data_IF_523570243965
#
_entry.id   IF_523570243965
#
_cell.length_a   1.000
_cell.length_b   1.000
_cell.length_c   1.000
_cell.angle_alpha   90.00
_cell.angle_beta   90.00
_cell.angle_gamma   90.00
#
_symmetry.space_group_name_H-M   'P 1'
#
loop_
_entity.id
_entity.type
_entity.pdbx_description
1 polymer ?
#
# COMPACT_ATOMS: atom_id res chain seq x y z
N UNK A 1 5.34 6.69 -35.09
CA UNK A 1 4.01 6.14 -34.64
C UNK A 1 4.02 6.47 -33.31
N UNK A 2 3.41 7.86 -32.58
CA UNK A 2 3.25 7.99 -31.51
C UNK A 2 2.39 6.67 -30.84
N UNK A 3 3.13 6.00 -29.71
CA UNK A 3 2.11 5.11 -29.25
C UNK A 3 1.51 5.63 -28.42
N UNK A 4 0.04 5.75 -28.21
CA UNK A 4 -1.12 6.10 -27.24
C UNK A 4 0.06 6.07 -25.67
N UNK A 5 -0.22 7.10 -24.85
CA UNK A 5 -0.06 6.98 -23.56
C UNK A 5 -0.57 6.04 -22.86
N UNK A 6 0.28 5.50 -22.08
CA UNK A 6 -0.12 4.07 -21.45
C UNK A 6 -0.92 4.38 -20.33
N UNK A 7 -2.52 4.59 -20.21
CA UNK A 7 -3.46 4.29 -18.87
C UNK A 7 -2.47 3.12 -18.26
N UNK A 8 -1.00 3.27 -17.53
CA UNK A 8 -0.76 2.84 -16.43
C UNK A 8 -1.76 2.13 -15.52
N UNK A 9 -2.10 0.63 -15.42
CA UNK A 9 -2.87 0.24 -14.53
C UNK A 9 -2.10 0.58 -13.28
N UNK A 10 -2.78 1.98 -12.70
CA UNK A 10 -1.93 2.48 -11.27
C UNK A 10 -1.95 1.24 -10.22
N UNK A 11 -0.35 1.01 -9.89
CA UNK A 11 0.10 -0.23 -8.77
C UNK A 11 -1.18 -0.01 -7.33
N UNK A 12 -1.57 -0.93 -7.23
CA UNK A 12 -2.49 -0.69 -6.34
C UNK A 12 -1.73 -0.26 -4.99
N UNK A 13 -2.24 0.84 -4.07
CA UNK A 13 -1.75 0.94 -2.88
C UNK A 13 -1.25 0.23 -1.97
N UNK A 14 0.04 -0.67 -1.61
CA UNK A 14 0.52 -1.67 -1.23
C UNK A 14 -0.31 -1.59 0.49
N UNK A 15 -0.21 -3.36 0.89
CA UNK A 15 -1.16 -3.95 2.12
C UNK A 15 -0.67 -3.02 3.09
N UNK A 16 0.43 -1.77 3.15
CA UNK A 16 0.19 -0.75 4.11
C UNK A 16 -0.82 0.05 4.87
N UNK A 17 -2.11 0.19 3.98
CA UNK A 17 -3.34 0.68 4.25
C UNK A 17 -4.10 -0.52 5.50
N UNK A 18 -3.82 -1.71 5.64
CA UNK A 18 -4.35 -2.94 6.45
C UNK A 18 -3.61 -3.14 7.98
N UNK A 19 -2.12 -2.12 7.65
CA UNK A 19 -1.50 -2.03 9.52
C UNK A 19 -1.99 -0.76 10.26
N UNK A 20 -2.66 -0.06 9.62
CA UNK A 20 -3.23 1.15 10.37
C UNK A 20 -4.37 0.58 11.37
N UNK A 21 -5.50 -0.66 10.59
CA UNK A 21 -6.77 -0.66 11.77
C UNK A 21 -6.64 -1.58 12.96
N UNK A 22 -5.40 -2.33 12.80
CA UNK A 22 -4.88 -3.03 13.91
C UNK A 22 -4.79 -2.03 15.06
N UNK A 23 -4.52 -0.68 15.30
CA UNK A 23 -4.05 -0.23 16.77
C UNK A 23 -5.06 0.23 17.35
N UNK A 24 -6.54 -0.71 17.03
CA UNK A 24 -7.76 -0.07 17.94
C UNK A 24 -8.06 -1.35 18.93
N UNK A 25 -7.61 -2.33 18.79
CA UNK A 25 -7.57 -3.92 19.53
C UNK A 25 -6.91 -4.43 20.88
N UNK A 26 -6.37 -3.96 21.63
CA UNK A 26 -5.70 -3.86 22.52
C UNK A 26 -6.94 -4.82 23.78
N UNK A 27 -6.84 -6.23 23.87
CA UNK A 27 -7.88 -6.54 25.16
C UNK A 27 -6.99 -5.90 26.75
N UNK A 28 -7.92 -5.52 27.55
CA UNK A 28 -7.59 -4.99 28.38
C UNK A 28 -7.15 -6.22 29.12
N UNK A 29 -6.53 -6.36 31.09
CA UNK A 29 -6.21 -7.55 31.08
C UNK A 29 -7.14 -8.40 32.12
N UNK A 30 -7.58 -9.49 31.85
CA UNK A 30 -8.68 -10.22 31.94
C UNK A 30 -8.48 -10.26 34.01
N UNK A 31 -9.25 -9.64 34.94
CA UNK A 31 -8.62 -9.94 36.10
C UNK A 31 -9.62 -11.74 36.48
N UNK A 32 -8.30 -12.26 36.51
CA UNK A 32 -8.64 -13.15 37.37
C UNK A 32 -9.06 -13.11 39.02
N UNK A 33 -9.92 -13.43 40.07
CA UNK A 33 -9.67 -13.03 41.31
C UNK A 33 -8.96 -14.48 42.18
N UNK A 34 -8.79 -14.01 43.37
CA UNK A 34 -8.07 -14.97 44.38
C UNK A 34 -6.75 -15.56 44.50
N UNK A 35 -6.03 -15.78 45.72
CA UNK A 35 -5.92 -15.83 46.57
C UNK A 35 -4.14 -15.52 47.01
N UNK A 36 -3.76 -14.28 47.90
CA UNK A 36 -2.87 -14.30 48.21
C UNK A 36 -1.70 -14.56 49.25
N UNK A 37 -0.48 -14.73 49.77
CA UNK A 37 0.12 -13.50 49.39
C UNK A 37 2.06 -13.68 49.14
N UNK A 38 2.39 -12.94 49.10
CA UNK A 38 3.58 -12.44 49.61
C UNK A 38 4.59 -11.06 49.28
N UNK A 39 4.17 -10.14 49.83
CA UNK A 39 4.64 -8.75 49.69
C UNK A 39 6.44 -8.50 49.17
N UNK A 40 6.72 -7.33 48.47
CA UNK A 40 6.14 -6.05 48.11
C UNK A 40 7.30 -5.48 47.63
N UNK A 41 7.02 -4.52 46.28
CA UNK A 41 8.03 -2.81 46.28
C UNK A 41 6.80 -2.59 45.15
N UNK A 42 6.30 -1.86 46.26
CA UNK A 42 5.36 -0.51 45.21
C UNK A 42 6.18 0.68 44.60
N UNK A 43 5.36 0.56 43.44
CA UNK A 43 5.76 1.96 42.56
C UNK A 43 3.84 2.66 41.99
N UNK A 44 3.30 3.75 42.45
CA UNK A 44 2.42 3.77 42.60
C UNK A 44 1.96 4.51 40.74
N UNK A 45 1.68 3.30 40.19
CA UNK A 45 0.64 3.90 38.82
C UNK A 45 -0.33 4.52 39.21
N UNK A 46 -0.97 5.83 39.29
CA UNK A 46 -1.92 6.51 39.62
C UNK A 46 -3.00 5.99 38.05
N UNK A 47 -4.11 5.26 38.47
CA UNK A 47 -4.93 4.77 38.04
C UNK A 47 -5.70 5.90 37.13
N UNK A 48 -5.45 6.21 36.15
CA UNK A 48 -7.10 7.30 35.80
C UNK A 48 -8.24 6.27 35.21
N UNK A 49 -9.87 7.43 36.10
CA UNK A 49 -10.75 6.66 35.92
C UNK A 49 -10.90 5.93 34.48
N UNK A 50 -11.64 4.86 34.22
CA UNK A 50 -11.70 4.31 33.85
C UNK A 50 -13.42 5.03 32.92
N UNK A 51 -13.40 5.57 32.04
CA UNK A 51 -14.71 6.17 31.55
C UNK A 51 -15.52 4.61 30.67
N UNK A 52 -16.81 4.55 31.01
CA UNK A 52 -17.94 3.56 30.05
C UNK A 52 -17.09 4.36 28.21
N UNK A 53 -16.81 3.03 27.71
CA UNK A 53 -16.16 3.30 26.64
C UNK A 53 -17.81 3.20 25.96
N UNK A 54 -17.58 4.93 25.21
CA UNK A 54 -18.89 4.71 24.45
C UNK A 54 -18.73 4.06 22.58
N UNK A 55 -19.75 3.62 22.30
CA UNK A 55 -19.74 2.77 21.63
C UNK A 55 -19.30 3.89 19.93
N UNK A 56 -17.75 3.88 19.89
CA UNK A 56 -17.30 4.99 18.66
C UNK A 56 -17.94 4.45 17.85
N UNK A 57 -19.12 5.68 17.55
CA UNK A 57 -19.70 5.49 15.91
C UNK A 57 -18.64 5.54 14.52
N UNK A 58 -18.58 4.95 13.73
CA UNK A 58 -17.92 4.55 12.70
C UNK A 58 -18.17 5.96 11.86
N UNK A 59 -17.21 6.03 10.73
CA UNK A 59 -17.46 7.73 10.69
C UNK A 59 -17.90 7.33 9.40
N UNK A 60 -19.23 8.56 9.00
CA UNK A 60 -20.27 8.08 8.03
C UNK A 60 -19.67 8.75 6.67
N UNK A 61 -18.20 9.33 6.94
CA UNK A 61 -17.66 9.91 5.68
C UNK A 61 -16.32 10.29 5.93
N UNK A 62 -15.53 10.02 5.04
CA UNK A 62 -14.01 10.89 4.75
C UNK A 62 -13.41 11.33 5.91
N UNK A 63 -13.92 12.87 5.68
CA UNK A 63 -13.86 13.98 6.37
C UNK A 63 -14.16 13.59 7.88
N UNK A 64 -15.57 12.69 8.58
CA UNK A 64 -15.17 11.83 9.72
C UNK A 64 -14.53 11.37 10.32
N UNK A 65 -13.86 10.18 8.70
CA UNK A 65 -12.57 9.26 9.40
C UNK A 65 -11.42 10.24 9.98
N UNK A 66 -11.29 11.02 9.29
CA UNK A 66 -10.17 11.90 9.36
C UNK A 66 -9.80 12.60 10.11
N UNK A 67 -11.39 13.32 11.04
CA UNK A 67 -11.53 13.93 12.02
C UNK A 67 -11.60 13.72 13.68
N UNK A 68 -11.88 11.64 13.37
CA UNK A 68 -11.77 10.79 14.49
C UNK A 68 -10.45 10.86 14.76
N UNK A 69 -9.65 10.08 13.85
CA UNK A 69 -8.69 10.19 13.85
C UNK A 69 -7.31 11.39 14.13
N UNK A 70 -7.54 12.56 14.10
CA UNK A 70 -6.95 13.73 14.81
C UNK A 70 -7.48 14.21 16.33
N UNK A 71 -8.89 13.66 16.32
CA UNK A 71 -9.00 13.80 17.87
C UNK A 71 -8.54 12.49 18.88
N UNK A 72 -8.12 11.29 18.44
CA UNK A 72 -7.62 10.21 18.81
C UNK A 72 -5.90 10.51 18.80
N UNK A 73 -5.11 11.54 17.35
CA UNK A 73 -4.09 11.53 17.71
C UNK A 73 -3.86 12.95 18.83
N UNK A 74 -4.41 13.99 18.85
CA UNK A 74 -4.12 15.10 19.98
C UNK A 74 -4.80 14.27 21.34
N UNK A 75 -5.73 13.45 22.02
CA UNK A 75 -5.32 12.77 22.92
C UNK A 75 -4.25 12.01 23.12
N UNK A 76 -3.75 11.25 22.56
CA UNK A 76 -3.04 10.24 22.96
C UNK A 76 -1.52 11.38 23.13
N UNK A 77 -1.20 12.33 22.04
CA UNK A 77 -0.40 13.68 22.52
C UNK A 77 -0.65 14.35 23.67
N UNK A 78 -1.46 14.70 24.25
CA UNK A 78 -1.58 15.37 25.40
C UNK A 78 -1.36 14.43 26.52
N UNK A 79 -1.35 13.21 26.18
CA UNK A 79 -1.38 12.32 27.44
C UNK A 79 0.26 11.80 27.13
N UNK A 80 1.35 12.06 26.08
CA UNK A 80 2.12 11.94 25.97
C UNK A 80 2.97 12.71 26.50
N UNK A 81 2.48 14.08 26.57
CA UNK A 81 2.57 15.31 27.89
C UNK A 81 2.43 15.02 28.91
N UNK A 82 1.64 14.62 29.25
CA UNK A 82 1.76 14.54 31.10
C UNK A 82 2.51 13.02 31.11
N UNK A 83 2.90 12.32 30.25
CA UNK A 83 3.59 10.89 30.58
C UNK A 83 5.08 11.14 30.15
N UNK A 84 5.87 12.38 30.18
CA UNK A 84 6.90 12.38 29.27
C UNK A 84 8.10 11.45 29.41
N UNK A 85 8.64 10.29 30.30
CA UNK A 85 9.03 8.86 30.29
C UNK A 85 8.36 7.61 30.42
N UNK A 86 6.97 7.69 29.23
CA UNK A 86 6.27 6.49 28.67
C UNK A 86 6.22 6.52 27.52
N UNK A 87 7.18 5.94 26.78
CA UNK A 87 7.62 5.58 25.32
C UNK A 87 6.15 4.70 24.50
N UNK A 88 5.42 4.27 25.36
CA UNK A 88 3.94 3.22 24.92
C UNK A 88 2.99 4.71 24.46
N UNK A 89 3.26 5.83 25.05
CA UNK A 89 2.03 7.14 24.49
C UNK A 89 2.47 7.42 23.08
N UNK A 90 3.46 7.59 23.08
CA UNK A 90 4.22 8.61 21.76
C UNK A 90 4.19 7.39 20.27
N UNK A 91 4.18 5.96 20.82
CA UNK A 91 4.55 4.90 19.95
C UNK A 91 2.78 4.83 19.28
N UNK A 92 1.70 5.26 20.26
CA UNK A 92 -0.03 5.17 20.08
C UNK A 92 -0.12 6.39 18.99
N UNK A 93 0.31 7.36 19.34
CA UNK A 93 0.45 8.81 18.69
C UNK A 93 0.81 8.84 17.18
N UNK A 94 2.11 7.68 17.11
CA UNK A 94 3.29 7.24 15.99
C UNK A 94 1.93 6.67 15.40
N UNK A 95 1.20 5.53 15.88
CA UNK A 95 0.18 4.62 15.42
C UNK A 95 -0.83 5.48 14.66
N UNK A 96 -1.34 6.67 15.17
CA UNK A 96 -2.74 7.39 14.87
C UNK A 96 -2.15 8.04 13.40
N UNK A 97 -0.72 8.58 13.25
CA UNK A 97 -0.08 9.36 12.31
C UNK A 97 0.11 8.26 11.00
N UNK A 98 0.38 7.05 11.44
CA UNK A 98 0.54 6.09 10.02
C UNK A 98 -0.70 5.66 9.64
N UNK A 99 -1.97 5.29 10.89
CA UNK A 99 -3.00 5.29 10.36
C UNK A 99 -3.90 6.71 9.17
N UNK A 100 -3.37 7.85 9.94
CA UNK A 100 -3.89 8.88 8.74
C UNK A 100 -2.85 9.02 7.79
N UNK A 101 -1.46 8.66 7.82
CA UNK A 101 -0.79 8.57 6.29
C UNK A 101 -1.04 7.66 5.23
N UNK A 102 -1.63 6.93 6.23
CA UNK A 102 -2.07 5.71 4.96
C UNK A 102 -4.08 6.00 4.57
N UNK A 103 -4.34 6.90 5.35
CA UNK A 103 -5.64 7.47 4.50
C UNK A 103 -5.58 8.49 3.88
N UNK A 104 -4.29 9.71 3.71
CA UNK A 104 -4.52 10.95 3.18
C UNK A 104 -3.26 10.82 2.48
N UNK A 105 -2.70 10.06 2.56
CA UNK A 105 -1.06 10.32 1.27
C UNK A 105 -0.22 10.95 2.42
N UNK A 106 -0.37 11.41 3.46
CA UNK A 106 0.48 12.57 4.01
C UNK A 106 2.00 11.88 4.22
N UNK A 107 3.44 12.59 3.52
CA UNK A 107 4.52 12.48 3.65
C UNK A 107 4.76 12.78 5.20
N UNK A 108 4.07 13.98 5.31
CA UNK A 108 4.39 14.86 6.58
C UNK A 108 3.85 13.92 8.07
N UNK A 109 2.87 13.14 7.91
CA UNK A 109 2.70 12.74 8.79
C UNK A 109 3.81 11.42 8.88
N UNK A 110 3.95 10.66 7.95
CA UNK A 110 5.00 9.68 7.87
C UNK A 110 6.30 10.56 8.69
N UNK A 111 6.82 12.06 8.26
CA UNK A 111 7.66 12.48 8.58
C UNK A 111 7.39 12.53 10.57
N UNK A 112 6.19 12.87 10.80
CA UNK A 112 6.28 13.33 12.11
C UNK A 112 5.96 12.19 13.10
N UNK A 113 5.52 11.00 12.33
CA UNK A 113 5.43 9.61 13.05
C UNK A 113 6.80 9.14 13.27
N UNK A 114 7.76 9.10 12.30
CA UNK A 114 9.13 9.03 12.73
C UNK A 114 10.19 9.40 13.80
N UNK A 115 9.55 10.82 13.94
CA UNK A 115 10.05 11.60 15.01
C UNK A 115 9.31 11.12 16.37
N UNK A 116 8.08 10.75 16.61
CA UNK A 116 7.98 10.16 17.90
C UNK A 116 8.35 8.88 17.84
N UNK A 117 8.67 7.79 17.19
CA UNK A 117 9.30 6.67 17.43
C UNK A 117 10.33 6.81 17.66
N UNK A 118 11.10 7.99 17.30
CA UNK A 118 12.69 8.28 17.90
C UNK A 118 13.03 8.59 19.14
N UNK A 119 11.51 9.71 19.83
CA UNK A 119 11.66 9.93 20.79
C UNK A 119 11.44 8.58 21.63
N UNK A 120 10.45 7.88 21.33
CA UNK A 120 10.23 6.63 22.04
C UNK A 120 11.24 5.94 22.20
N UNK A 121 11.80 5.65 21.21
CA UNK A 121 13.34 4.83 21.55
C UNK A 121 14.06 5.56 22.57
N UNK A 122 14.47 6.62 21.85
CA UNK A 122 15.12 7.52 23.03
C UNK A 122 14.98 7.71 24.66
N UNK A 123 13.52 7.41 24.74
CA UNK A 123 13.13 7.21 26.28
C UNK A 123 13.14 6.00 26.84
N UNK A 124 13.18 4.49 25.43
CA UNK A 124 13.05 3.37 25.93
C UNK A 124 14.13 2.90 26.34
N UNK A 125 14.52 2.00 27.66
CA UNK A 125 15.48 0.85 27.84
C UNK A 125 15.99 0.04 26.78
N UNK A 126 17.27 -0.37 26.55
CA UNK A 126 18.02 -1.01 25.20
C UNK A 126 16.81 -2.39 25.60
N UNK A 127 16.33 -2.92 24.57
CA UNK A 127 15.69 -3.76 23.88
C UNK A 127 14.14 -3.91 24.42
N UNK A 128 13.55 -2.85 24.34
CA UNK A 128 12.26 -1.91 24.57
C UNK A 128 12.02 -0.83 23.65
N UNK A 129 10.95 -0.86 23.54
CA UNK A 129 10.48 0.74 22.29
C UNK A 129 9.84 -0.06 21.25
N UNK A 130 8.98 0.81 20.30
CA UNK A 130 8.30 0.75 19.05
C UNK A 130 8.78 0.26 17.88
N UNK A 131 9.51 -1.26 18.37
CA UNK A 131 10.24 -1.72 16.89
C UNK A 131 9.00 -2.12 15.58
N UNK A 132 7.81 -2.86 16.22
CA UNK A 132 6.65 -2.74 15.35
C UNK A 132 6.26 -1.51 14.44
N UNK A 133 5.74 -0.31 15.22
CA UNK A 133 5.84 0.66 14.81
C UNK A 133 6.52 1.19 14.04
N UNK A 134 7.86 1.27 14.11
CA UNK A 134 9.32 1.64 13.22
C UNK A 134 9.21 0.59 11.84
N UNK A 135 9.23 -0.59 12.14
CA UNK A 135 8.96 -1.91 11.10
C UNK A 135 7.58 -1.85 10.21
N UNK A 136 6.62 -0.94 10.60
CA UNK A 136 5.39 -0.49 9.68
C UNK A 136 5.93 0.44 8.86
N UNK A 137 6.22 1.90 9.64
CA UNK A 137 6.79 2.55 9.09
C UNK A 137 7.65 2.76 7.83
N UNK A 138 9.01 1.81 8.29
CA UNK A 138 10.17 1.41 7.02
C UNK A 138 9.29 0.38 6.09
N UNK A 139 8.54 -0.02 6.34
CA UNK A 139 8.01 -0.59 5.04
C UNK A 139 7.09 0.06 4.13
N UNK A 140 6.10 1.10 4.75
CA UNK A 140 5.14 1.98 4.25
C UNK A 140 5.45 2.53 3.59
N UNK A 141 7.54 2.91 3.79
CA UNK A 141 8.11 3.80 2.74
C UNK A 141 9.27 2.80 2.28
N UNK A 142 8.84 1.42 2.04
CA UNK A 142 9.21 0.85 1.43
C UNK A 142 10.88 0.47 1.64
N UNK A 143 11.77 1.13 3.01
CA UNK A 143 12.86 0.72 3.59
C UNK A 143 12.94 -0.44 3.74
N UNK A 144 12.95 -1.35 2.98
CA UNK A 144 13.17 -2.76 3.67
C UNK A 144 14.21 -3.13 3.88
N UNK A 145 15.48 -3.42 4.30
CA UNK A 145 16.88 -2.92 4.86
C UNK A 145 16.17 -2.22 6.35
N UNK A 146 15.96 -1.37 6.82
CA UNK A 146 16.01 -0.43 7.76
C UNK A 146 14.46 -1.58 8.61
N UNK A 147 13.70 -2.50 8.45
CA UNK A 147 13.18 -3.61 8.87
C UNK A 147 13.41 -4.53 9.53
N UNK A 148 14.45 -4.80 8.58
CA UNK A 148 15.61 -5.84 9.26
C UNK A 148 15.45 -6.25 11.13
N UNK A 149 16.25 -4.79 11.39
CA UNK A 149 16.47 -5.25 12.33
C UNK A 149 15.45 -5.02 13.73
N UNK A 150 14.46 -4.74 13.34
CA UNK A 150 13.00 -4.21 14.13
C UNK A 150 12.61 -5.81 14.42
N UNK A 151 12.37 -6.94 13.01
CA UNK A 151 12.15 -7.98 12.95
C UNK A 151 12.86 -8.95 14.03
N UNK A 152 14.24 -8.80 13.80
CA UNK A 152 15.17 -9.43 14.83
C UNK A 152 14.66 -9.01 16.44
N UNK A 153 14.64 -8.03 16.68
CA UNK A 153 14.42 -7.31 18.20
C UNK A 153 12.93 -7.83 18.13
N UNK A 154 11.53 -7.99 17.21
CA UNK A 154 10.76 -8.80 17.99
C UNK A 154 10.79 -10.34 18.14
N UNK A 155 11.71 -10.99 17.20
CA UNK A 155 11.83 -12.29 17.22
C UNK A 155 12.60 -12.49 18.37
N UNK A 156 13.54 -12.23 18.79
CA UNK A 156 14.11 -12.68 20.27
C UNK A 156 13.00 -12.07 21.38
N UNK A 157 12.18 -11.77 21.45
CA UNK A 157 10.89 -11.09 22.44
C UNK A 157 10.38 -12.75 22.44
N UNK A 158 10.53 -13.53 23.69
CA UNK A 158 9.73 -14.75 24.24
C UNK A 158 7.96 -13.70 24.48
N UNK A 159 7.38 -14.26 23.37
CA UNK A 159 5.71 -14.11 23.79
C UNK A 159 5.21 -15.57 23.47
N UNK A 160 4.44 -15.51 24.74
CA UNK A 160 3.16 -16.73 24.27
C UNK A 160 2.01 -16.48 23.09
N UNK A 161 1.82 -14.87 23.45
CA UNK A 161 0.53 -14.00 22.52
C UNK A 161 0.35 -14.66 20.96
N UNK A 162 -0.22 -15.56 20.48
CA UNK A 162 -0.46 -16.04 19.21
C UNK A 162 -0.55 -14.59 18.15
N UNK A 163 -1.51 -13.38 18.84
CA UNK A 163 -1.77 -12.18 17.72
C UNK A 163 -0.32 -11.98 17.78
N UNK A 164 0.16 -11.53 18.98
CA UNK A 164 1.96 -10.99 18.41
C UNK A 164 2.68 -11.71 17.49
N UNK A 165 2.73 -13.33 17.88
CA UNK A 165 3.20 -13.51 16.47
C UNK A 165 2.80 -14.48 15.60
N UNK A 166 1.76 -13.85 15.06
CA UNK A 166 0.69 -13.52 13.91
C UNK A 166 1.19 -12.72 12.75
N UNK A 167 1.15 -11.58 13.61
CA UNK A 167 1.70 -9.92 13.37
C UNK A 167 3.16 -10.08 13.22
N UNK A 168 3.97 -10.77 13.84
CA UNK A 168 5.37 -10.87 13.38
C UNK A 168 5.61 -11.74 12.12
N UNK A 169 4.93 -12.81 11.49
CA UNK A 169 4.78 -13.85 10.75
C UNK A 169 4.47 -13.08 9.49
N UNK A 170 3.35 -12.48 9.59
CA UNK A 170 2.70 -11.53 8.60
C UNK A 170 3.66 -10.16 7.98
N UNK A 171 4.16 -9.60 8.84
CA UNK A 171 5.35 -8.53 8.83
C UNK A 171 6.40 -9.35 7.77
N UNK A 172 6.87 -10.24 8.38
CA UNK A 172 7.89 -10.97 7.62
C UNK A 172 8.02 -11.25 6.23
N UNK A 173 6.37 -12.09 5.94
CA UNK A 173 6.22 -12.26 5.26
C UNK A 173 6.09 -10.81 4.19
N UNK A 174 5.02 -9.98 4.41
CA UNK A 174 5.11 -8.74 3.75
C UNK A 174 6.57 -8.53 2.69
N UNK A 175 7.66 -8.52 3.66
CA UNK A 175 9.00 -8.16 3.46
C UNK A 175 9.45 -9.41 2.45
N UNK A 176 9.23 -10.75 2.74
CA UNK A 176 9.41 -11.65 1.61
C UNK A 176 8.74 -11.51 0.39
N UNK A 177 7.78 -11.04 0.19
CA UNK A 177 6.74 -10.64 -0.65
C UNK A 177 7.54 -9.82 -1.67
N UNK A 178 8.27 -8.15 -0.88
CA UNK A 178 8.39 -7.04 -1.77
C UNK A 178 10.13 -7.77 -1.92
N UNK A 179 10.76 -8.51 -1.56
CA UNK A 179 11.81 -8.99 -2.07
C UNK A 179 12.13 -10.14 -2.91
N UNK A 180 10.43 -10.52 -3.38
CA UNK A 180 10.57 -11.67 -4.22
C UNK A 180 10.93 -12.76 -3.85
N UNK A 181 10.82 -13.28 -2.46
CA UNK A 181 11.28 -14.30 -1.74
C UNK A 181 9.63 -15.03 -1.90
N UNK A 182 8.52 -15.35 -2.66
CA UNK A 182 7.69 -15.35 -2.35
C UNK A 182 6.60 -16.74 -2.29
N UNK A 183 7.46 -17.84 -1.96
CA UNK A 183 7.67 -19.28 -1.46
C UNK A 183 7.36 -19.05 -0.33
N UNK A 184 8.35 -18.44 0.46
CA UNK A 184 8.66 -17.69 1.65
C UNK A 184 7.75 -16.61 2.46
N UNK A 185 6.61 -16.20 1.53
CA UNK A 185 6.28 -15.04 1.97
C UNK A 185 4.67 -15.72 1.86
N UNK A 186 4.44 -16.95 1.58
CA UNK A 186 3.11 -17.85 1.28
C UNK A 186 3.45 -18.65 2.41
N UNK A 187 4.59 -19.39 3.12
CA UNK A 187 4.45 -20.06 4.12
C UNK A 187 4.24 -19.09 5.07
N UNK A 188 5.00 -17.64 5.17
CA UNK A 188 4.98 -16.79 6.42
C UNK A 188 3.19 -16.29 6.69
N UNK A 189 2.32 -16.06 5.93
CA UNK A 189 1.27 -15.84 5.23
C UNK A 189 0.59 -17.15 6.02
N UNK A 190 0.39 -18.23 5.69
CA UNK A 190 0.06 -19.80 6.36
C UNK A 190 0.50 -19.90 7.72
N UNK A 191 1.09 -19.41 8.00
CA UNK A 191 1.93 -19.71 9.47
C UNK A 191 1.07 -18.35 10.27
N UNK A 192 0.86 -17.38 9.95
CA UNK A 192 0.41 -16.08 10.28
C UNK A 192 -1.44 -16.66 10.52
N UNK A 193 -2.10 -16.90 9.71
CA UNK A 193 -3.10 -17.87 10.11
C UNK A 193 -3.32 -18.80 11.08
N UNK A 194 -2.88 -19.84 11.08
CA UNK A 194 -2.50 -20.94 11.57
C UNK A 194 -2.24 -20.43 13.44
N UNK A 195 -1.48 -19.16 13.49
CA UNK A 195 -1.31 -19.03 14.67
C UNK A 195 -2.69 -18.01 15.30
N UNK A 196 -3.44 -17.63 14.33
CA UNK A 196 -4.69 -16.45 13.98
C UNK A 196 -5.05 -16.25 13.22
N UNK A 197 -6.33 -17.19 12.97
CA UNK A 197 -7.23 -16.85 11.74
C UNK A 197 -7.72 -15.21 12.12
N UNK A 198 -7.68 -14.08 11.62
CA UNK A 198 -7.85 -12.64 11.83
C UNK A 198 -8.02 -11.95 10.27
N UNK A 199 -8.63 -11.04 10.22
CA UNK A 199 -8.63 -9.71 9.23
C UNK A 199 -7.64 -9.84 7.93
N UNK A 200 -6.70 -9.63 9.00
CA UNK A 200 -5.31 -9.09 8.24
C UNK A 200 -4.64 -10.09 7.80
N UNK A 201 -4.53 -11.39 8.19
CA UNK A 201 -3.67 -12.39 7.38
C UNK A 201 -4.77 -12.85 6.79
N UNK A 202 -6.10 -12.74 6.26
CA UNK A 202 -6.58 -13.29 5.27
C UNK A 202 -6.20 -12.46 4.38
N UNK A 203 -6.87 -10.95 4.25
CA UNK A 203 -6.49 -10.02 3.37
C UNK A 203 -5.04 -10.41 2.72
N UNK A 204 -4.18 -10.44 3.80
CA UNK A 204 -2.54 -10.77 2.95
C UNK A 204 -2.48 -11.75 1.74
N UNK A 205 -3.29 -13.19 2.42
CA UNK A 205 -3.36 -14.35 1.43
C UNK A 205 -3.97 -14.27 0.73
N UNK A 206 -5.24 -13.19 0.33
CA UNK A 206 -6.17 -12.65 -0.84
C UNK A 206 -4.98 -11.70 -1.47
N UNK A 207 -4.51 -11.00 -1.39
CA UNK A 207 -3.44 -10.10 -2.44
C UNK A 207 -2.27 -10.93 -2.79
N UNK A 208 -1.52 -11.87 -2.08
CA UNK A 208 -0.75 -13.23 -2.96
C UNK A 208 -1.67 -14.23 -3.64
N UNK A 209 -2.96 -14.54 -3.97
CA UNK A 209 -3.58 -15.28 -4.74
C UNK A 209 -3.97 -14.61 -5.70
N UNK A 210 -4.42 -13.25 -5.57
CA UNK A 210 -4.47 -12.11 -6.58
C UNK A 210 -3.18 -12.12 -7.60
N UNK A 211 -2.36 -11.78 -6.98
CA UNK A 211 -0.97 -11.30 -7.56
C UNK A 211 -0.54 -12.82 -8.15
N UNK A 212 -0.44 -13.98 -7.86
CA UNK A 212 -0.44 -15.13 -8.89
C UNK A 212 -1.54 -15.40 -9.13
N UNK A 213 -2.70 -14.68 -9.74
CA UNK A 213 -3.61 -14.90 -10.56
C UNK A 213 -4.64 -16.24 -9.94
N UNK A 214 -4.59 -16.35 -9.16
CA UNK A 214 -5.95 -17.06 -8.10
C UNK A 214 -6.70 -16.24 -7.94
N UNK A 215 -7.47 -15.52 -8.45
CA UNK A 215 -8.91 -14.53 -8.66
C UNK A 215 -9.63 -15.16 -8.26
N UNK A 216 -10.33 -16.57 -7.91
CA UNK A 216 -11.84 -16.99 -7.40
C UNK A 216 -10.95 -17.19 -5.97
N UNK A 217 -10.42 -17.75 -5.93
CA UNK A 217 -9.25 -18.17 -4.34
C UNK A 217 -9.11 -16.31 -3.14
N UNK A 218 -8.62 -15.28 -3.95
CA UNK A 218 -8.41 -14.05 -3.72
C UNK A 218 -9.95 -13.47 -3.30
N UNK A 219 -11.46 -13.41 -4.33
CA UNK A 219 -12.75 -13.08 -3.79
C UNK A 219 -13.20 -13.69 -2.56
N UNK A 220 -12.54 -15.18 -2.87
CA UNK A 220 -13.41 -16.11 -1.44
C UNK A 220 -12.71 -15.52 -0.24
N UNK A 221 -11.73 -15.47 -0.19
CA UNK A 221 -10.29 -14.59 1.11
C UNK A 221 -11.37 -13.59 1.36
N UNK A 222 -11.10 -12.65 0.62
CA UNK A 222 -11.75 -11.17 0.82
C UNK A 222 -13.47 -10.88 1.59
N UNK A 223 -14.24 -11.99 0.95
CA UNK A 223 -15.41 -12.48 1.01
C UNK A 223 -15.27 -13.13 2.74
N UNK A 224 -14.61 -13.82 2.82
CA UNK A 224 -14.41 -14.41 4.22
C UNK A 224 -13.84 -13.41 5.14
N UNK A 225 -12.87 -12.37 5.22
CA UNK A 225 -12.55 -11.26 5.62
C UNK A 225 -13.68 -10.76 6.21
N UNK A 226 -14.54 -10.08 4.53
CA UNK A 226 -15.65 -9.42 5.09
C UNK A 226 -16.26 -9.91 6.21
N UNK A 227 -16.78 -11.00 6.42
CA UNK A 227 -17.54 -11.81 7.36
C UNK A 227 -17.22 -11.67 8.88
N UNK A 228 -15.66 -11.24 8.85
CA UNK A 228 -15.28 -10.81 10.16
C UNK A 228 -15.64 -9.77 10.80
N UNK A 229 -15.83 -8.81 9.43
CA UNK A 229 -16.63 -7.67 10.01
C UNK A 229 -17.47 -7.54 10.91
N UNK A 230 -17.57 -7.00 12.04
CA UNK A 230 -18.72 -6.40 12.96
C UNK A 230 -18.97 -5.48 12.33
N UNK A 231 -20.23 -5.21 13.09
CA UNK A 231 -21.25 -3.81 13.06
C UNK A 231 -20.62 -2.61 12.68
N UNK A 232 -20.40 -2.01 11.23
CA UNK A 232 -20.20 -1.13 10.68
C UNK A 232 -19.07 -0.40 10.27
N UNK A 233 -18.35 -1.06 10.13
CA UNK A 233 -16.68 -0.53 9.88
C UNK A 233 -16.64 0.14 8.40
N UNK A 234 -16.93 1.25 8.34
CA UNK A 234 -17.15 1.76 7.05
C UNK A 234 -15.80 1.99 6.35
N UNK A 235 -14.58 2.30 6.88
CA UNK A 235 -13.25 2.83 6.64
C UNK A 235 -12.63 1.40 5.98
N UNK A 236 -13.10 0.10 6.57
CA UNK A 236 -12.43 -1.13 6.30
C UNK A 236 -13.51 -1.29 4.95
N UNK A 237 -14.79 -1.51 5.31
CA UNK A 237 -15.29 -2.01 4.08
C UNK A 237 -15.34 -1.29 2.90
N UNK A 238 -14.65 -0.18 2.92
CA UNK A 238 -14.89 0.83 2.11
C UNK A 238 -13.19 0.10 1.31
N UNK A 239 -12.41 0.11 1.69
CA UNK A 239 -11.05 -0.64 1.69
C UNK A 239 -10.93 -1.75 1.11
N UNK A 240 -12.10 -2.79 1.63
CA UNK A 240 -12.11 -3.83 0.94
C UNK A 240 -12.85 -4.34 -0.53
N UNK A 241 -14.22 -3.03 -0.67
CA UNK A 241 -14.26 -3.13 -2.14
C UNK A 241 -13.47 -2.29 -2.62
N UNK A 242 -12.85 -1.49 -2.54
CA UNK A 242 -11.91 -1.10 -2.96
C UNK A 242 -10.82 -1.84 -3.90
N UNK A 243 -10.23 -3.20 -2.73
CA UNK A 243 -9.27 -4.34 -3.60
C UNK A 243 -10.06 -4.99 -4.25
N UNK A 244 -11.50 -5.38 -3.73
CA UNK A 244 -12.25 -6.13 -5.04
C UNK A 244 -12.78 -5.61 -6.00
N UNK A 245 -12.44 -4.22 -6.25
CA UNK A 245 -12.46 -3.18 -7.38
C UNK A 245 -11.57 -3.40 -8.49
N UNK A 246 -10.50 -3.32 -7.92
CA UNK A 246 -8.88 -3.42 -8.28
C UNK A 246 -8.30 -4.66 -8.84
N UNK A 247 -8.96 -5.61 -8.09
CA UNK A 247 -9.38 -6.77 -8.91
C UNK A 247 -9.80 -7.37 -9.95
N UNK A 248 -10.96 -6.44 -10.25
CA UNK A 248 -11.80 -6.53 -11.04
C UNK A 248 -11.25 -5.79 -12.15
N UNK A 249 -10.45 -4.38 -12.21
CA UNK A 249 -9.87 -3.64 -12.72
C UNK A 249 -8.65 -4.53 -13.96
N UNK A 250 -7.63 -5.11 -12.92
CA UNK A 250 -7.01 -6.01 -13.23
C UNK A 250 -7.20 -6.93 -14.30
N UNK A 251 -8.72 -7.42 -14.23
CA UNK A 251 -9.18 -8.64 -15.58
C UNK A 251 -9.51 -7.64 -16.12
N UNK A 252 -9.99 -6.76 -16.62
CA UNK A 252 -10.52 -5.87 -17.39
C UNK A 252 -12.33 -6.27 -17.43
N UNK A 253 -12.79 -6.32 -16.06
CA UNK A 253 -14.28 -6.45 -15.90
C UNK A 253 -14.56 -5.08 -14.85
N UNK A 254 -14.45 -3.89 -15.83
CA UNK A 254 -14.91 -2.44 -15.49
C UNK A 254 -16.09 -2.61 -14.94
N UNK A 255 -17.12 -3.22 -15.92
CA UNK A 255 -18.59 -2.70 -15.05
C UNK A 255 -18.98 -3.41 -13.75
N UNK A 256 -17.92 -4.28 -13.10
CA UNK A 256 -18.18 -5.35 -11.97
C UNK A 256 -17.08 -4.81 -10.94
N UNK A 257 -15.85 -3.87 -11.26
CA UNK A 257 -14.72 -2.99 -10.78
C UNK A 257 -15.84 -1.11 -10.54
N UNK A 258 -16.87 -1.10 -10.56
CA UNK A 258 -17.62 0.27 -10.59
C UNK A 258 -18.27 -0.24 -9.60
N UNK A 259 -19.03 -1.28 -10.42
CA UNK A 259 -20.05 -2.09 -9.05
C UNK A 259 -19.37 -2.23 -7.10
N UNK A 260 -17.93 -2.54 -7.45
CA UNK A 260 -17.41 -1.99 -6.20
C UNK A 260 -16.83 -0.72 -5.45
N UNK A 261 -16.05 0.10 -6.64
CA UNK A 261 -15.93 1.39 -5.97
C UNK A 261 -17.40 1.99 -5.76
N UNK A 262 -18.62 1.78 -6.22
CA UNK A 262 -19.65 2.15 -5.99
C UNK A 262 -19.94 2.40 -4.20
N UNK A 263 -19.97 0.90 -3.93
CA UNK A 263 -20.19 0.10 -2.64
C UNK A 263 -18.90 0.80 -1.96
N UNK A 264 -17.67 1.01 -2.75
CA UNK A 264 -16.84 1.23 -1.89
C UNK A 264 -16.68 3.10 -1.13
N UNK A 265 -17.22 3.49 -2.46
CA UNK A 265 -17.72 5.02 -1.76
C UNK A 265 -19.18 5.08 -1.08
N UNK A 266 -20.22 4.01 -1.19
CA UNK A 266 -21.04 4.43 -0.44
C UNK A 266 -20.46 3.82 1.28
N UNK A 267 -19.80 2.83 1.58
CA UNK A 267 -19.32 2.66 2.90
C UNK A 267 -18.09 3.97 3.64
N UNK A 268 -17.50 4.78 2.60
CA UNK A 268 -16.64 5.66 3.14
C UNK A 268 -16.39 7.20 2.00
N UNK A 269 -18.03 8.12 1.64
CA UNK A 269 -17.94 8.89 0.91
C UNK A 269 -16.81 9.76 1.07
N UNK A 270 -16.62 10.61 -0.23
CA UNK A 270 -15.53 11.42 -0.52
C UNK A 270 -14.48 10.64 -0.17
N UNK A 271 -13.91 9.49 -0.24
CA UNK A 271 -12.35 8.79 -0.17
C UNK A 271 -11.57 8.67 -1.46
N UNK A 272 -10.87 10.04 -1.72
CA UNK A 272 -10.63 10.23 -2.80
C UNK A 272 -10.15 9.11 -3.70
N UNK A 273 -9.20 8.04 -3.18
CA UNK A 273 -8.77 6.92 -3.69
C UNK A 273 -9.84 6.33 -4.78
N UNK A 274 -10.63 5.89 -3.96
CA UNK A 274 -11.98 5.34 -4.85
C UNK A 274 -12.57 6.21 -5.83
N UNK A 275 -12.42 7.67 -5.85
CA UNK A 275 -12.73 8.78 -6.54
C UNK A 275 -12.16 8.73 -7.59
N UNK A 276 -10.64 8.51 -7.77
CA UNK A 276 -9.66 7.89 -8.67
C UNK A 276 -9.84 7.08 -9.45
N UNK A 277 -10.07 5.75 -8.92
CA UNK A 277 -9.83 4.13 -9.85
C UNK A 277 -11.41 4.57 -10.20
N UNK A 278 -12.27 5.19 -10.07
CA UNK A 278 -13.65 5.86 -10.98
C UNK A 278 -13.30 6.19 -11.98
N UNK A 279 -12.43 7.53 -11.58
CA UNK A 279 -12.14 8.16 -13.22
C UNK A 279 -11.09 7.52 -14.02
N UNK A 280 -9.74 6.44 -13.23
CA UNK A 280 -9.38 5.78 -14.32
C UNK A 280 -10.69 4.86 -15.12
N UNK A 281 -11.32 3.87 -14.53
CA UNK A 281 -12.14 3.25 -15.26
C UNK A 281 -12.70 4.44 -16.46
N UNK A 282 -13.54 5.67 -15.88
CA UNK A 282 -14.14 6.89 -16.86
C UNK A 282 -13.26 7.07 -18.41
N UNK A 283 -12.12 7.33 -17.84
CA UNK A 283 -11.18 7.53 -18.71
C UNK A 283 -10.38 6.06 -20.04
N UNK A 284 -11.00 4.85 -19.48
CA UNK A 284 -10.91 3.71 -19.97
C UNK A 284 -12.14 3.57 -21.13
N UNK A 285 -12.96 4.19 -20.28
CA UNK A 285 -14.23 3.74 -21.10
C UNK A 285 -14.36 5.19 -22.29
N UNK A 286 -13.26 5.85 -22.30
CA UNK A 286 -13.32 7.20 -23.39
C UNK A 286 -14.13 8.29 -22.90
N UNK A 287 -14.79 7.97 -21.11
CA UNK A 287 -15.50 9.25 -20.99
C UNK A 287 -14.62 10.09 -20.12
N UNK A 288 -13.94 10.73 -20.86
CA UNK A 288 -12.32 11.75 -20.48
C UNK A 288 -13.22 12.74 -19.83
N UNK A 289 -14.04 13.37 -20.66
CA UNK A 289 -14.90 15.09 -19.50
C UNK A 289 -14.94 15.00 -18.27
N UNK A 290 -16.10 13.81 -18.11
CA UNK A 290 -16.11 13.61 -16.61
C UNK A 290 -14.95 12.70 -15.83
N UNK A 291 -13.62 11.69 -15.83
CA UNK A 291 -12.81 11.73 -15.69
C UNK A 291 -12.17 13.40 -14.88
N UNK A 292 -11.92 14.10 -15.96
CA UNK A 292 -11.02 15.20 -15.88
C UNK A 292 -11.54 15.92 -14.56
N UNK A 293 -12.98 16.25 -15.01
CA UNK A 293 -13.48 16.62 -13.72
C UNK A 293 -13.49 16.19 -12.35
N UNK A 294 -13.41 14.92 -12.12
CA UNK A 294 -13.17 13.99 -11.07
C UNK A 294 -11.44 14.39 -10.47
N UNK A 295 -10.55 13.90 -11.54
CA UNK A 295 -9.30 14.15 -11.33
C UNK A 295 -8.43 15.46 -10.75
N UNK A 296 -9.42 16.28 -11.21
CA UNK A 296 -9.03 18.06 -10.68
C UNK A 296 -9.73 18.15 -9.56
N UNK A 297 -10.59 17.55 -9.52
CA UNK A 297 -11.12 17.77 -7.52
C UNK A 297 -10.06 17.09 -6.84
N UNK A 298 -9.76 15.76 -7.41
CA UNK A 298 -8.74 15.28 -6.45
C UNK A 298 -7.30 15.80 -6.81
N UNK A 299 -7.14 16.52 -7.12
CA UNK A 299 -5.94 17.13 -7.68
C UNK A 299 -6.18 18.19 -6.15
N UNK A 300 -6.89 19.08 -6.73
CA UNK A 300 -7.49 19.97 -5.60
C UNK A 300 -6.89 19.90 -4.31
N UNK A 301 -7.78 18.42 -3.84
CA UNK A 301 -8.31 18.51 -2.40
C UNK A 301 -6.53 17.57 -2.00
N UNK A 302 -5.60 17.09 -2.82
CA UNK A 302 -4.70 15.91 -2.53
C UNK A 302 -3.47 16.74 -2.94
N UNK A 303 -3.18 17.28 -3.94
CA UNK A 303 -1.69 18.02 -4.58
C UNK A 303 -1.06 16.63 -4.90
N UNK A 304 -1.85 15.23 -5.12
CA UNK A 304 -1.43 14.19 -5.49
C UNK A 304 -0.80 14.19 -7.05
N UNK A 305 0.71 14.33 -7.37
CA UNK A 305 1.40 13.75 -8.52
C UNK A 305 0.81 13.24 -10.14
N UNK A 306 0.24 12.06 -9.59
CA UNK A 306 -0.13 10.89 -10.00
C UNK A 306 -1.76 11.07 -10.54
N UNK A 307 -2.18 12.41 -10.16
CA UNK A 307 -3.55 12.75 -10.92
C UNK A 307 -3.38 13.82 -12.02
N UNK A 308 -1.89 14.17 -11.50
CA UNK A 308 -1.98 15.63 -12.38
C UNK A 308 -1.57 14.36 -13.89
N UNK A 309 -0.65 13.53 -13.76
CA UNK A 309 -0.03 13.01 -14.69
C UNK A 309 -1.33 12.02 -15.68
N UNK A 310 -2.22 11.74 -15.25
CA UNK A 310 -3.96 11.14 -15.44
C UNK A 310 -4.44 12.54 -16.01
N UNK A 311 -4.49 13.66 -15.64
CA UNK A 311 -5.04 14.69 -15.95
C UNK A 311 -4.11 14.65 -17.44
N UNK A 312 -2.77 15.00 -17.28
CA UNK A 312 -2.00 15.26 -18.55
C UNK A 312 -1.97 13.93 -19.62
N UNK A 313 -2.20 12.62 -19.42
CA UNK A 313 -2.30 11.87 -20.00
C UNK A 313 -3.66 11.99 -20.98
N UNK A 314 -4.59 12.30 -20.38
CA UNK A 314 -5.91 12.63 -21.30
C UNK A 314 -6.07 13.81 -21.90
N UNK A 315 -5.16 15.02 -21.80
CA UNK A 315 -5.20 16.17 -22.31
C UNK A 315 -4.77 16.27 -23.67
N UNK A 316 -3.39 15.49 -23.49
CA UNK A 316 -2.54 15.34 -24.33
C UNK A 316 -2.94 14.22 -25.63
N UNK A 317 -3.90 13.24 -25.10
CA UNK A 317 -4.53 12.20 -25.85
C UNK A 317 -5.69 13.57 -27.00
N UNK A 318 -6.25 14.46 -26.09
CA UNK A 318 -7.37 15.21 -26.87
C UNK A 318 -6.37 16.15 -27.83
N UNK A 319 -5.00 16.25 -27.92
CA UNK A 319 -4.70 17.27 -28.33
C UNK A 319 -4.71 18.53 -27.42
N UNK A 320 -4.42 18.47 -26.54
CA UNK A 320 -4.71 19.65 -25.40
C UNK A 320 -3.03 19.99 -25.13
N UNK A 321 -2.29 20.15 -25.92
CA UNK A 321 -0.56 20.07 -25.93
C UNK A 321 -0.59 20.91 -24.46
N UNK A 322 -0.98 22.24 -24.75
CA UNK A 322 -0.23 23.03 -23.87
C UNK A 322 -1.05 22.98 -22.40
N UNK A 323 -1.79 22.43 -22.51
CA UNK A 323 -2.45 21.93 -20.81
C UNK A 323 -1.68 20.81 -20.07
N UNK A 324 -1.71 19.90 -20.95
CA UNK A 324 -1.33 18.74 -21.07
C UNK A 324 -0.15 18.91 -20.47
N UNK A 325 0.80 19.53 -21.20
CA UNK A 325 2.51 19.63 -20.72
C UNK A 325 2.61 20.71 -19.35
N UNK A 326 1.74 21.33 -18.98
CA UNK A 326 1.43 21.98 -17.89
C UNK A 326 1.25 21.29 -16.55
N UNK A 327 0.40 20.10 -16.83
CA UNK A 327 0.21 19.43 -15.37
C UNK A 327 1.91 18.57 -15.88
N UNK A 328 2.30 17.79 -16.98
CA UNK A 328 3.45 17.25 -16.84
C UNK A 328 4.25 17.87 -15.93
N UNK A 329 4.79 19.24 -16.48
CA UNK A 329 5.58 20.02 -15.37
C UNK A 329 5.43 20.15 -13.83
N UNK A 330 3.95 20.05 -13.47
CA UNK A 330 3.60 20.38 -12.38
C UNK A 330 4.14 18.96 -11.69
N UNK A 331 3.53 18.27 -12.28
CA UNK A 331 3.59 16.60 -11.88
C UNK A 331 5.28 16.29 -11.41
N UNK A 332 5.92 16.51 -12.57
CA UNK A 332 7.43 16.37 -12.38
C UNK A 332 8.02 17.32 -10.69
N UNK A 333 7.70 18.67 -10.80
CA UNK A 333 8.25 19.45 -9.82
C UNK A 333 7.77 18.38 -8.18
N UNK A 334 6.88 18.30 -8.18
CA UNK A 334 6.05 17.17 -7.33
C UNK A 334 6.94 16.07 -6.71
N UNK A 335 7.14 15.51 -7.74
CA UNK A 335 7.86 14.24 -7.38
C UNK A 335 9.12 14.77 -7.08
N UNK A 336 9.89 15.59 -7.86
CA UNK A 336 11.34 15.80 -7.94
C UNK A 336 11.82 16.49 -6.06
N UNK A 337 10.21 17.23 -5.48
CA UNK A 337 10.25 17.46 -4.11
C UNK A 337 10.09 16.18 -2.95
N UNK A 338 9.17 15.21 -3.61
CA UNK A 338 9.49 14.02 -3.03
C UNK A 338 10.13 13.02 -2.55
N UNK A 339 11.04 12.98 -4.11
CA UNK A 339 12.30 12.31 -4.21
C UNK A 339 13.68 12.68 -3.45
N UNK A 340 13.12 14.14 -2.90
CA UNK A 340 14.34 14.98 -2.70
C UNK A 340 13.95 14.73 -1.07
N UNK A 341 13.04 14.20 -0.61
CA UNK A 341 12.50 14.37 1.20
C UNK A 341 12.57 12.82 1.11
N UNK A 342 11.90 11.99 0.84
CA UNK A 342 11.84 10.37 0.42
C UNK A 342 11.99 8.90 -0.55
N UNK A 343 13.09 8.97 -0.74
CA UNK A 343 13.36 8.80 -2.65
C UNK A 343 12.76 7.33 -2.23
N UNK A 344 12.90 6.70 -1.16
CA UNK A 344 12.45 5.04 -1.59
C UNK A 344 11.12 5.09 -1.30
N UNK A 345 10.35 5.88 -0.94
CA UNK A 345 8.95 6.02 -1.18
C UNK A 345 8.57 6.01 -2.63
N UNK A 346 9.38 7.49 -3.11
CA UNK A 346 8.72 8.10 -4.28
C UNK A 346 9.43 7.50 -5.22
N UNK A 347 10.47 6.18 -5.60
CA UNK A 347 10.62 5.96 -7.02
C UNK A 347 10.28 5.19 -7.71
N UNK A 348 9.23 4.19 -7.14
CA UNK A 348 7.90 3.64 -8.22
C UNK A 348 7.11 4.41 -8.63
N UNK A 349 6.33 5.40 -8.23
CA UNK A 349 5.30 6.39 -8.66
C UNK A 349 6.49 7.35 -9.28
N UNK A 350 7.52 7.91 -9.15
CA UNK A 350 7.98 8.71 -9.95
C UNK A 350 8.72 8.15 -11.27
N UNK A 351 9.30 6.66 -11.01
CA UNK A 351 9.54 6.19 -12.02
C UNK A 351 8.53 5.79 -13.00
N UNK A 352 6.87 6.06 -12.51
CA UNK A 352 6.11 5.66 -13.76
C UNK A 352 5.92 6.99 -14.36
N UNK A 353 5.89 8.05 -13.72
CA UNK A 353 5.57 9.55 -14.42
C UNK A 353 7.19 9.46 -15.82
N UNK A 354 8.22 8.97 -14.93
CA UNK A 354 9.22 9.08 -16.41
C UNK A 354 9.27 8.32 -17.11
N UNK A 355 8.81 7.13 -17.11
CA UNK A 355 8.40 6.24 -17.79
C UNK A 355 7.59 6.78 -19.40
N UNK A 356 6.89 7.91 -18.61
CA UNK A 356 5.92 8.54 -19.71
C UNK A 356 5.75 9.49 -19.98
N UNK A 357 6.39 10.53 -19.39
CA UNK A 357 6.71 11.90 -19.45
C UNK A 357 7.81 12.08 -19.74
N UNK A 358 8.77 11.44 -18.94
CA UNK A 358 10.16 11.67 -18.94
C UNK A 358 11.40 11.35 -19.17
N UNK A 359 12.67 11.85 -19.47
CA UNK A 359 13.75 11.28 -19.75
C UNK A 359 13.94 9.38 -19.70
N UNK A 360 14.35 8.74 -20.55
CA UNK A 360 14.61 7.34 -20.73
C UNK A 360 15.99 7.45 -19.40
N UNK A 361 16.65 8.24 -19.34
CA UNK A 361 18.03 7.81 -18.45
C UNK A 361 17.61 7.94 -16.69
N UNK A 362 16.36 9.02 -17.03
CA UNK A 362 15.82 9.46 -15.33
C UNK A 362 15.13 8.44 -14.93
N UNK A 363 14.13 7.68 -16.12
CA UNK A 363 13.02 6.45 -15.85
C UNK A 363 14.44 5.10 -15.24
N UNK A 364 15.07 4.93 -15.94
CA UNK A 364 16.28 3.91 -15.66
C UNK A 364 17.19 4.00 -14.51
N UNK A 365 17.17 4.85 -14.16
CA UNK A 365 18.38 5.63 -12.94
C UNK A 365 16.89 5.14 -11.31
N UNK A 366 16.33 5.07 -11.67
CA UNK A 366 15.03 5.13 -10.58
C UNK A 366 14.19 4.06 -10.68
N UNK A 367 14.25 3.15 -11.91
CA UNK A 367 14.18 1.92 -12.06
C UNK A 367 15.37 0.79 -11.46
N UNK A 368 16.32 1.15 -11.51
CA UNK A 368 17.27 0.45 -10.80
C UNK A 368 17.53 0.27 -9.11
N UNK A 369 17.43 2.28 -8.76
CA UNK A 369 17.09 1.94 -7.37
C UNK A 369 15.96 1.38 -6.45
N UNK A 370 14.54 1.62 -7.40
CA UNK A 370 13.47 0.85 -7.08
C UNK A 370 13.64 -0.48 -6.62
N UNK A 371 14.58 -1.51 -7.55
CA UNK A 371 14.34 -2.49 -7.88
C UNK A 371 15.72 -3.15 -6.79
N UNK A 372 16.80 -2.26 -6.89
CA UNK A 372 17.56 -2.63 -5.44
C UNK A 372 16.83 -3.05 -4.13
N UNK A 373 15.87 -2.07 -3.96
CA UNK A 373 15.34 -1.55 -2.75
C UNK A 373 14.43 -2.95 -2.22
N UNK A 374 13.56 -3.16 -3.50
CA UNK A 374 12.65 -4.07 -3.93
C UNK A 374 12.77 -4.95 -5.09
N UNK A 375 13.62 -5.87 -4.70
CA UNK A 375 13.43 -6.78 -5.82
C UNK A 375 12.40 -7.97 -6.42
N UNK A 376 11.19 -7.59 -5.76
CA UNK A 376 10.06 -8.44 -6.07
C UNK A 376 9.84 -7.91 -7.97
N UNK A 377 8.72 -8.92 -8.45
CA UNK A 377 8.28 -9.20 -9.55
C UNK A 377 7.82 -7.29 -10.68
N UNK A 378 6.69 -6.89 -9.82
CA UNK A 378 6.93 -5.83 -9.98
C UNK A 378 7.88 -4.23 -10.68
N UNK A 379 8.82 -4.31 -9.65
CA UNK A 379 9.87 -3.72 -9.66
C UNK A 379 11.05 -4.54 -10.68
N UNK A 380 10.61 -5.52 -11.10
CA UNK A 380 11.64 -6.24 -12.19
C UNK A 380 10.87 -6.09 -13.71
N UNK A 381 10.06 -5.98 -13.71
CA UNK A 381 8.80 -5.56 -14.49
C UNK A 381 9.17 -4.09 -14.58
N UNK A 382 8.98 -3.20 -14.23
CA UNK A 382 8.88 -1.69 -14.45
C UNK A 382 10.68 -1.45 -14.51
N UNK A 383 11.76 -2.33 -14.27
CA UNK A 383 13.03 -1.82 -14.69
C UNK A 383 13.30 -2.45 -16.10
N UNK A 384 12.23 -3.79 -16.61
CA UNK A 384 12.55 -4.07 -18.02
C UNK A 384 11.67 -3.23 -19.03
N UNK A 385 10.96 -2.37 -18.55
CA UNK A 385 10.32 -1.36 -19.41
C UNK A 385 10.96 -0.20 -19.62
N UNK A 386 11.91 0.23 -18.42
CA UNK A 386 13.01 1.37 -18.44
C UNK A 386 14.01 0.89 -19.72
N UNK A 387 14.73 -0.57 -19.04
CA UNK A 387 15.87 -1.03 -19.83
C UNK A 387 15.34 -0.63 -21.42
N UNK A 388 14.22 -1.19 -21.54
CA UNK A 388 13.79 -1.39 -23.30
C UNK A 388 13.33 -0.32 -23.40
N UNK A 389 13.41 1.37 -23.03
CA UNK A 389 13.53 2.68 -23.52
C UNK A 389 14.43 2.65 -23.43
N UNK A 390 15.67 2.31 -22.72
CA UNK A 390 16.95 2.90 -23.16
C UNK A 390 17.91 1.78 -24.25
N UNK A 391 16.99 1.09 -24.83
CA UNK A 391 17.34 -0.54 -25.94
C UNK A 391 18.45 -0.96 -24.81
N UNK A 392 18.17 -1.53 -23.66
CA UNK A 392 19.33 -2.24 -22.83
C UNK A 392 18.60 -3.64 -22.98
N UNK A 393 17.89 -4.27 -24.55
CA UNK A 393 17.11 -5.22 -24.64
C UNK A 393 17.44 -7.02 -24.04
N UNK A 394 18.86 -7.35 -24.26
CA UNK A 394 19.29 -8.17 -23.36
C UNK A 394 19.00 -7.79 -21.70
N UNK A 395 19.35 -7.17 -20.96
CA UNK A 395 18.93 -6.90 -19.57
C UNK A 395 17.69 -6.85 -19.28
N UNK A 396 17.05 -6.28 -20.40
CA UNK A 396 15.09 -6.18 -19.70
C UNK A 396 14.97 -8.13 -19.84
N UNK A 397 15.26 -8.40 -21.06
CA UNK A 397 15.21 -9.94 -21.02
C UNK A 397 15.45 -10.63 -19.79
N UNK A 398 16.92 -10.61 -19.17
CA UNK A 398 17.13 -11.05 -17.76
C UNK A 398 16.12 -10.83 -16.69
N UNK A 399 15.57 -9.60 -16.57
CA UNK A 399 14.67 -9.30 -16.04
C UNK A 399 12.85 -9.72 -15.42
N UNK A 400 12.91 -9.67 -17.15
CA UNK A 400 11.57 -10.58 -16.91
C UNK A 400 12.07 -11.91 -17.30
N UNK A 401 12.62 -12.39 -17.35
CA UNK A 401 12.77 -13.97 -17.42
C UNK A 401 12.80 -14.48 -15.85
N UNK A 402 13.28 -13.84 -15.10
CA UNK A 402 13.42 -14.19 -13.16
C UNK A 402 11.86 -13.28 -13.08
N UNK A 403 11.13 -12.63 -13.52
CA UNK A 403 9.62 -12.38 -13.00
C UNK A 403 8.81 -12.97 -13.55
N UNK A 404 9.01 -13.81 -15.10
CA UNK A 404 8.21 -14.85 -15.04
C UNK A 404 8.40 -16.01 -14.51
N UNK A 405 9.66 -16.95 -13.94
CA UNK A 405 10.18 -18.05 -12.70
C UNK A 405 9.45 -17.61 -11.70
N UNK A 406 8.74 -16.24 -11.05
CA UNK A 406 8.36 -16.46 -9.94
C UNK A 406 7.15 -17.06 -10.69
N UNK A 407 6.15 -17.19 -9.02
CA UNK A 407 4.43 -17.45 -9.18
C UNK A 407 3.83 -16.09 -9.53
N UNK A 408 4.53 -15.04 -9.72
CA UNK A 408 3.56 -13.72 -10.16
C UNK A 408 2.91 -13.42 -11.42
N UNK A 409 1.91 -14.02 -11.59
CA UNK A 409 0.93 -14.22 -13.36
C UNK A 409 0.50 -12.32 -13.14
N UNK A 410 0.62 -11.50 -13.85
CA UNK A 410 0.32 -10.21 -14.16
C UNK A 410 -0.40 -10.10 -15.79
N UNK A 411 -0.97 -8.71 -16.35
CA UNK A 411 -1.42 -8.68 -17.54
C UNK A 411 0.36 -8.30 -17.99
N UNK A 412 0.73 -6.91 -17.00
CA UNK A 412 1.52 -6.32 -17.19
C UNK A 412 3.28 -6.95 -17.26
N UNK A 413 3.39 -8.05 -16.73
CA UNK A 413 4.51 -8.78 -17.19
C UNK A 413 4.38 -9.65 -18.44
N UNK A 414 3.12 -9.74 -18.99
CA UNK A 414 3.08 -10.48 -20.21
C UNK A 414 3.32 -9.74 -21.09
N UNK A 415 2.52 -8.70 -20.79
CA UNK A 415 2.99 -7.23 -21.84
C UNK A 415 3.87 -6.96 -21.96
N UNK A 416 4.84 -6.75 -20.70
CA UNK A 416 6.06 -5.99 -21.02
C UNK A 416 6.83 -7.27 -21.43
N UNK A 417 6.74 -8.53 -21.15
CA UNK A 417 7.74 -9.70 -21.57
C UNK A 417 7.43 -10.14 -23.48
N UNK A 418 6.03 -9.33 -23.74
CA UNK A 418 5.44 -9.35 -25.21
C UNK A 418 6.50 -8.54 -26.03
N UNK A 419 7.10 -7.05 -25.45
CA UNK A 419 7.72 -6.18 -25.47
C UNK A 419 9.41 -6.32 -26.27
N UNK A 420 9.33 -7.20 -25.05
CA UNK A 420 11.04 -7.79 -24.69
C UNK A 420 10.88 -8.46 -26.07
N UNK A 421 10.23 -9.84 -26.05
CA UNK A 421 9.98 -10.42 -27.58
C UNK A 421 10.47 -9.99 -28.79
N UNK A 422 9.11 -8.83 -28.89
CA UNK A 422 9.53 -8.02 -29.88
C UNK A 422 10.69 -7.51 -30.23
N UNK A 423 11.39 -6.95 -29.57
CA UNK A 423 13.00 -6.10 -29.09
C UNK A 423 13.57 -7.21 -29.83
N UNK A 424 13.47 -8.30 -29.62
CA UNK A 424 14.46 -9.17 -30.38
C UNK A 424 14.04 -9.77 -31.44
N UNK A 425 13.14 -9.40 -32.23
CA UNK A 425 12.65 -9.89 -33.30
C UNK A 425 12.09 -11.70 -33.31
N UNK A 426 11.69 -12.16 -31.87
CA UNK A 426 10.81 -13.17 -31.46
C UNK A 426 9.49 -12.74 -31.68
N UNK A 427 8.74 -12.84 -32.79
CA UNK A 427 7.49 -12.20 -32.39
C UNK A 427 6.14 -13.42 -32.62
N UNK A 428 6.82 -14.99 -32.42
CA UNK A 428 6.04 -15.91 -32.32
C UNK A 428 6.25 -16.05 -30.48
N UNK A 429 7.44 -15.52 -29.91
CA UNK A 429 7.23 -15.45 -28.42
C UNK A 429 6.63 -14.02 -27.60
N UNK A 430 6.58 -13.28 -28.32
CA UNK A 430 5.81 -11.94 -28.46
C UNK A 430 4.20 -12.47 -28.19
N UNK A 431 3.85 -12.99 -29.07
CA UNK A 431 2.42 -13.24 -29.56
C UNK A 431 1.90 -14.21 -28.90
N UNK A 432 2.67 -15.12 -28.06
CA UNK A 432 2.22 -16.21 -27.08
C UNK A 432 2.42 -15.17 -25.60
N UNK A 433 3.36 -14.32 -25.09
CA UNK A 433 3.51 -13.91 -23.98
C UNK A 433 1.55 -12.52 -24.31
N UNK A 434 1.67 -11.90 -25.54
CA UNK A 434 0.23 -11.32 -25.28
C UNK A 434 -1.34 -12.58 -25.32
N UNK A 435 -1.16 -13.14 -25.72
CA UNK A 435 -1.82 -14.15 -25.37
C UNK A 435 -2.62 -14.53 -24.11
N UNK A 436 -1.38 -14.52 -23.22
CA UNK A 436 -1.14 -14.74 -21.79
C UNK A 436 -1.78 -13.53 -21.30
N UNK A 437 -1.09 -12.16 -21.60
CA UNK A 437 -2.09 -10.93 -21.22
C UNK A 437 -3.54 -11.12 -21.46
N UNK A 438 -4.00 -11.58 -22.50
CA UNK A 438 -5.24 -11.00 -22.91
C UNK A 438 -6.34 -12.22 -21.88
N UNK A 439 -5.79 -13.46 -21.59
CA UNK A 439 -6.11 -14.26 -20.53
C UNK A 439 -6.24 -13.62 -19.15
N UNK A 440 -5.84 -13.04 -18.83
CA UNK A 440 -5.94 -11.98 -17.33
C UNK A 440 -6.65 -11.05 -17.70
N UNK A 441 -6.13 -10.69 -18.94
CA UNK A 441 -7.41 -9.10 -19.10
C UNK A 441 -7.63 -8.90 -20.48
N UNK A 442 -8.36 -9.18 -21.00
CA UNK A 442 -8.80 -8.69 -21.68
C UNK A 442 -8.42 -7.87 -23.14
N UNK A 443 -8.56 -6.78 -22.47
CA UNK A 443 -8.39 -5.41 -22.61
C UNK A 443 -6.44 -5.05 -22.61
N UNK A 444 -5.79 -5.92 -21.84
CA UNK A 444 -4.53 -5.26 -21.86
C UNK A 444 -4.09 -4.80 -22.79
N UNK A 445 -4.69 -4.92 -23.97
CA UNK A 445 -3.11 -4.73 -24.97
C UNK A 445 -4.50 -3.37 -25.91
N UNK A 446 -5.34 -2.64 -25.58
CA UNK A 446 -5.80 -1.68 -25.82
C UNK A 446 -5.41 -0.33 -25.83
#
# INVERSE_FOLDING_TARGET
MRTRPRLLLLAPLPLACLLACEAARSPAPRATRSSAPIAAAEDEATSTPDEPRAARTPPGSYDEALAQLDSALEYDLRVAERTPKGWITLERAAGRLLERAALTGSFDDYARAEELIDRAFAIGRAGAGPFATRARLNFSLHRLPRVDPDLEAMSRRISQDNHYKARLAGLRADVAFQRGQYADALAGYEEALALREDFTGIVRLAHYRWKTADFDGALALYAKAEALLEDEPGRTLAWLHLQRGLMCLDRGRYDEAMTHYDASAAALPGYWLVDEHIAEILTLQGKTDEALARYRDIVERTGNPEFMDAIAGILLERGEEREGQLMVARARAAYDAMLARYPEAAYGHALEHFLEFGSQERALTLARENHALRPGADAKILLAQALLGAGEVKEARARIDEALASPIRTADLHRTAAAVARAEGDETGALAQEALARAINPRALE
#
